data_IF_853271363209
#
_entry.id   IF_853271363209
#
_cell.length_a   1.000
_cell.length_b   1.000
_cell.length_c   1.000
_cell.angle_alpha   90.00
_cell.angle_beta   90.00
_cell.angle_gamma   90.00
#
_symmetry.space_group_name_H-M   'P 1'
#
loop_
_entity.id
_entity.type
_entity.pdbx_description
1 polymer ?
#
# COMPACT_ATOMS: atom_id res chain seq x y z
N UNK A 1 -13.39 3.58 27.83
CA UNK A 1 -12.66 1.90 27.48
C UNK A 1 -11.04 1.40 28.04
N UNK A 2 -11.34 0.92 28.74
CA UNK A 2 -9.88 0.74 29.78
C UNK A 2 -8.71 0.57 28.90
N UNK A 3 -7.82 1.04 29.15
CA UNK A 3 -6.46 0.86 28.15
C UNK A 3 -6.11 -0.64 28.66
N UNK A 4 -6.79 -1.68 29.44
CA UNK A 4 -5.87 -3.63 29.25
C UNK A 4 -6.54 -3.94 28.12
N UNK A 5 -7.63 -3.12 27.58
CA UNK A 5 -7.98 -4.20 26.07
C UNK A 5 -7.50 -3.81 24.79
N UNK A 6 -6.22 -2.93 24.33
CA UNK A 6 -5.88 -2.45 23.53
C UNK A 6 -4.29 -2.90 23.08
N UNK A 7 -4.23 -3.53 22.15
CA UNK A 7 -3.00 -4.41 21.44
C UNK A 7 -2.26 -3.47 20.28
N UNK A 8 -1.07 -2.98 20.45
CA UNK A 8 -0.08 -2.76 19.93
C UNK A 8 -0.11 -3.28 17.93
N UNK A 9 -0.45 -2.57 17.39
CA UNK A 9 -0.46 -3.17 15.97
C UNK A 9 0.65 -2.23 15.27
N UNK A 10 0.91 -1.67 15.12
CA UNK A 10 1.90 -0.50 14.58
C UNK A 10 2.32 0.53 15.29
N UNK A 11 3.97 0.29 15.79
CA UNK A 11 4.75 1.62 16.06
C UNK A 11 4.71 2.73 15.52
N UNK A 12 5.54 3.93 16.53
CA UNK A 12 5.51 5.16 15.34
C UNK A 12 5.90 5.62 14.44
N UNK A 13 7.14 4.45 13.97
CA UNK A 13 7.68 4.96 13.01
C UNK A 13 7.16 4.05 11.73
N UNK A 14 6.84 3.19 12.32
CA UNK A 14 5.69 2.67 10.96
C UNK A 14 4.43 3.65 10.43
N UNK A 15 3.86 3.84 10.85
CA UNK A 15 3.15 4.49 11.07
C UNK A 15 2.80 5.89 10.01
N UNK A 16 4.05 6.48 10.39
CA UNK A 16 4.41 7.81 10.14
C UNK A 16 5.16 7.80 8.44
N UNK A 17 6.31 6.28 8.57
CA UNK A 17 6.31 5.97 6.99
C UNK A 17 5.69 5.82 6.06
N UNK A 18 4.39 5.27 6.33
CA UNK A 18 2.88 4.86 5.83
C UNK A 18 1.93 6.17 5.35
N UNK A 19 2.31 6.56 6.00
CA UNK A 19 1.48 7.76 5.87
C UNK A 19 2.43 9.18 4.97
N UNK A 20 3.84 8.42 5.18
CA UNK A 20 4.37 9.70 3.84
C UNK A 20 4.51 9.18 2.94
N UNK A 21 4.36 7.54 2.58
CA UNK A 21 3.55 6.65 1.11
C UNK A 21 2.30 7.17 0.52
N UNK A 22 1.88 7.76 1.64
CA UNK A 22 -0.06 7.66 1.13
C UNK A 22 -0.08 9.26 0.64
N UNK A 23 1.05 10.21 1.18
CA UNK A 23 0.44 11.77 1.01
C UNK A 23 1.57 12.11 -0.58
N UNK A 24 2.95 10.99 -0.59
CA UNK A 24 3.18 11.16 -2.15
C UNK A 24 3.01 10.48 -2.86
N UNK A 25 2.01 9.00 -2.80
CA UNK A 25 0.64 8.58 -3.75
C UNK A 25 -0.40 9.72 -4.45
N UNK A 26 -0.93 9.87 -3.44
CA UNK A 26 -2.05 11.32 -3.51
C UNK A 26 -1.53 12.34 -4.64
N UNK A 27 -0.20 12.97 -4.26
CA UNK A 27 0.72 13.94 -5.54
C UNK A 27 0.53 13.96 -6.69
N UNK A 28 1.59 12.16 -6.45
CA UNK A 28 2.07 11.52 -7.85
C UNK A 28 0.77 10.62 -8.77
N UNK A 29 -0.39 10.43 -8.11
CA UNK A 29 -1.37 10.18 -8.75
C UNK A 29 -2.57 10.92 -9.23
N UNK A 30 -2.43 11.96 -8.45
CA UNK A 30 -3.21 13.45 -9.19
C UNK A 30 -2.58 14.07 -10.23
N UNK A 31 -1.32 14.49 -10.31
CA UNK A 31 -0.29 14.78 -11.28
C UNK A 31 -0.25 14.04 -12.40
N UNK A 32 -0.07 12.64 -12.10
CA UNK A 32 0.04 11.63 -13.25
C UNK A 32 -1.72 11.94 -13.49
N UNK A 33 -2.33 11.31 -13.24
CA UNK A 33 -4.27 11.12 -13.92
C UNK A 33 -3.90 12.67 -14.68
N UNK A 34 -3.56 13.78 -14.25
CA UNK A 34 -3.96 15.08 -15.33
C UNK A 34 -2.53 15.13 -16.51
N UNK A 35 -1.65 14.42 -16.17
CA UNK A 35 -0.78 14.02 -17.74
C UNK A 35 -1.56 12.98 -18.79
N UNK A 36 -2.34 11.70 -17.83
CA UNK A 36 -2.91 11.01 -18.84
C UNK A 36 -4.21 10.77 -19.42
N UNK A 37 -5.15 11.94 -18.50
CA UNK A 37 -6.62 12.35 -19.38
C UNK A 37 -6.60 14.16 -19.47
N UNK A 38 -6.49 14.44 -20.65
CA UNK A 38 -7.12 16.16 -20.81
C UNK A 38 -8.08 16.56 -20.25
N UNK A 39 -8.73 15.75 -19.96
CA UNK A 39 -10.07 16.42 -18.97
C UNK A 39 -9.81 16.58 -17.85
N UNK A 40 -8.76 16.01 -17.49
CA UNK A 40 -8.17 16.04 -15.71
C UNK A 40 -7.14 17.22 -15.47
N UNK A 41 -6.64 17.64 -16.11
CA UNK A 41 -5.47 18.18 -16.93
C UNK A 41 -5.58 19.08 -15.59
N UNK A 42 -6.31 19.63 -14.75
CA UNK A 42 -6.63 20.67 -13.19
C UNK A 42 -5.91 19.99 -12.13
N UNK A 43 -5.86 18.73 -12.21
CA UNK A 43 -5.34 18.19 -10.75
C UNK A 43 -3.76 18.36 -10.89
N UNK A 44 -3.13 18.79 -12.33
CA UNK A 44 -1.91 19.26 -12.18
C UNK A 44 -1.38 20.30 -10.77
N UNK A 45 -2.62 20.69 -10.97
CA UNK A 45 -2.35 22.32 -9.91
C UNK A 45 -1.81 21.59 -8.71
N UNK A 46 -2.31 20.53 -8.53
CA UNK A 46 -1.78 19.93 -6.67
C UNK A 46 -0.38 19.87 -6.28
N UNK A 47 0.45 20.32 -7.20
CA UNK A 47 1.91 20.20 -7.43
C UNK A 47 1.85 21.93 -7.67
N UNK A 48 1.50 22.74 -7.75
CA UNK A 48 1.54 24.07 -7.82
C UNK A 48 0.50 24.59 -9.18
N UNK A 49 1.79 24.27 -10.20
CA UNK A 49 1.48 24.33 -11.30
C UNK A 49 1.65 23.31 -12.34
N UNK A 50 0.93 23.18 -13.74
CA UNK A 50 1.58 22.38 -14.71
C UNK A 50 2.68 21.85 -15.05
N UNK A 51 3.64 22.74 -14.53
CA UNK A 51 5.35 23.37 -14.94
C UNK A 51 5.92 22.79 -13.75
N UNK A 52 5.61 22.88 -12.60
CA UNK A 52 5.96 22.20 -11.16
C UNK A 52 5.34 20.83 -10.95
N UNK A 53 4.11 20.72 -11.80
CA UNK A 53 3.94 19.00 -11.72
C UNK A 53 4.76 18.41 -12.36
N UNK A 54 5.11 18.31 -13.69
CA UNK A 54 6.37 18.09 -14.89
C UNK A 54 7.43 17.76 -14.01
N UNK A 55 7.82 18.59 -13.32
CA UNK A 55 9.38 18.99 -12.60
C UNK A 55 9.08 17.50 -11.63
N UNK A 56 8.03 18.02 -10.46
CA UNK A 56 8.31 17.36 -9.30
C UNK A 56 7.72 15.65 -8.91
N UNK A 57 6.92 15.33 -10.06
CA UNK A 57 5.90 14.24 -10.00
C UNK A 57 6.98 12.91 -10.41
N UNK A 58 8.31 13.04 -11.12
CA UNK A 58 9.26 12.00 -10.68
C UNK A 58 9.94 12.17 -9.51
N UNK A 59 10.25 13.17 -8.92
CA UNK A 59 11.06 13.04 -7.58
C UNK A 59 10.01 13.01 -6.39
N UNK A 60 8.71 12.99 -6.45
CA UNK A 60 7.43 12.39 -6.03
C UNK A 60 7.50 11.27 -6.03
N UNK A 61 7.76 10.63 -7.26
CA UNK A 61 7.63 9.20 -6.97
C UNK A 61 8.90 8.36 -6.99
N UNK A 62 10.04 8.90 -6.94
CA UNK A 62 11.23 8.46 -6.10
C UNK A 62 10.94 8.38 -4.97
N UNK A 63 10.59 9.42 -3.71
CA UNK A 63 10.59 9.26 -2.61
C UNK A 63 9.44 8.17 -2.35
N UNK A 64 8.25 8.19 -3.10
CA UNK A 64 7.44 7.04 -2.38
C UNK A 64 8.28 5.73 -2.67
N UNK A 65 8.57 5.51 -3.82
CA UNK A 65 9.29 3.95 -3.97
C UNK A 65 10.61 3.88 -2.77
N UNK A 66 11.20 5.07 -2.40
CA UNK A 66 12.13 4.68 -1.21
C UNK A 66 11.46 4.34 -0.30
N UNK A 67 10.20 5.49 0.42
CA UNK A 67 9.78 5.00 1.15
C UNK A 67 8.77 3.58 1.10
N UNK A 68 8.31 3.56 0.66
CA UNK A 68 7.62 1.55 0.30
C UNK A 68 8.41 0.95 0.10
N UNK A 69 9.78 0.98 -0.41
CA UNK A 69 10.84 0.24 -0.04
C UNK A 69 11.41 -0.30 1.63
N UNK A 70 11.27 0.81 2.29
CA UNK A 70 11.57 0.69 4.19
C UNK A 70 10.34 -0.11 4.31
N UNK A 71 9.09 -0.05 3.90
CA UNK A 71 8.04 -0.57 4.69
C UNK A 71 8.14 -1.96 3.91
N UNK A 72 8.81 -2.37 2.64
CA UNK A 72 8.42 -4.05 2.10
C UNK A 72 9.85 -4.57 3.00
N UNK A 73 10.65 -4.14 3.26
CA UNK A 73 11.72 -4.51 3.92
C UNK A 73 11.55 -5.10 5.36
N UNK A 74 10.83 -4.24 6.30
CA UNK A 74 10.50 -4.27 7.53
C UNK A 74 8.89 -5.13 7.28
N UNK A 75 8.27 -5.59 6.21
CA UNK A 75 6.79 -6.45 6.07
C UNK A 75 6.73 -7.45 5.53
N UNK A 76 7.78 -7.90 4.12
CA UNK A 76 7.70 -9.38 3.51
C UNK A 76 7.49 -10.52 4.05
N UNK A 77 8.27 -10.76 5.22
CA UNK A 77 8.09 -11.63 5.64
C UNK A 77 6.65 -12.52 6.26
N UNK A 78 5.76 -11.07 6.87
CA UNK A 78 4.67 -11.31 7.54
C UNK A 78 3.86 -11.66 6.19
N UNK A 79 4.10 -11.00 4.65
CA UNK A 79 3.54 -10.91 3.94
C UNK A 79 3.58 -12.60 2.90
N UNK A 80 4.34 -12.99 3.44
CA UNK A 80 4.83 -14.85 2.15
C UNK A 80 3.20 -15.27 2.32
N UNK A 81 2.77 -15.69 1.12
CA UNK A 81 1.53 -16.27 0.61
C UNK A 81 1.95 -17.73 1.61
N UNK A 82 0.78 -18.38 2.35
CA UNK A 82 1.08 -19.78 3.34
C UNK A 82 -0.58 -20.23 2.84
N UNK A 83 -0.49 -21.75 3.15
CA UNK A 83 -1.63 -22.36 2.54
C UNK A 83 -2.46 -22.21 3.15
N UNK A 84 -2.93 -21.35 4.62
CA UNK A 84 -3.87 -21.00 5.15
C UNK A 84 -4.60 -19.98 4.43
N UNK A 85 -4.06 -19.29 3.48
CA UNK A 85 -4.23 -18.26 2.70
C UNK A 85 -5.06 -18.57 1.75
N UNK A 86 -5.13 -19.69 0.84
CA UNK A 86 -6.14 -20.92 0.08
C UNK A 86 -7.52 -20.88 0.85
N UNK A 87 -7.64 -21.20 1.89
CA UNK A 87 -8.96 -21.13 2.75
C UNK A 87 -9.45 -19.67 3.09
N UNK A 88 -8.84 -18.80 2.94
CA UNK A 88 -9.20 -17.35 3.01
C UNK A 88 -10.02 -17.10 1.43
N UNK A 89 -9.06 -17.92 0.60
CA UNK A 89 -9.12 -17.20 -0.90
C UNK A 89 -10.70 -18.28 -1.35
N UNK A 90 -11.01 -19.31 -1.30
CA UNK A 90 -11.77 -19.83 -1.20
C UNK A 90 -13.45 -19.65 -0.49
N UNK A 91 -13.11 -18.74 0.15
CA UNK A 91 -14.55 -18.74 0.72
C UNK A 91 -14.13 -16.29 0.82
N UNK A 92 -13.56 -16.33 -0.14
CA UNK A 92 -14.27 -14.55 -0.26
C UNK A 92 -15.46 -14.09 -0.47
N UNK A 93 -16.76 -15.21 -0.81
CA UNK A 93 -17.92 -14.92 -0.29
C UNK A 93 -18.69 -14.61 0.74
N UNK A 94 -18.37 -15.05 1.31
CA UNK A 94 -18.23 -15.35 2.92
C UNK A 94 -17.83 -13.66 3.73
N UNK A 95 -16.39 -13.69 3.44
CA UNK A 95 -15.54 -12.55 3.67
C UNK A 95 -16.60 -11.46 3.24
N UNK A 96 -16.93 -11.13 2.12
CA UNK A 96 -18.14 -10.19 1.25
C UNK A 96 -18.98 -10.07 2.29
N UNK A 97 -19.92 -10.74 2.86
CA UNK A 97 -20.51 -10.47 3.59
C UNK A 97 -20.18 -10.48 4.91
N UNK A 98 -18.99 -9.96 5.74
CA UNK A 98 -18.47 -9.54 6.83
C UNK A 98 -18.27 -10.80 7.50
N UNK A 99 -18.44 -11.99 6.95
CA UNK A 99 -18.38 -13.43 8.05
C UNK A 99 -16.19 -13.01 7.99
N UNK A 100 -16.17 -13.74 9.36
CA UNK A 100 -14.60 -13.43 9.52
C UNK A 100 -14.31 -15.69 8.91
N UNK A 101 -13.16 -15.53 8.22
CA UNK A 101 -12.61 -17.07 7.86
C UNK A 101 -11.25 -17.62 7.36
N UNK A 102 -11.49 -18.77 8.26
CA UNK A 102 -9.70 -19.15 7.83
C UNK A 102 -8.85 -18.39 9.39
N UNK A 103 -7.79 -19.17 9.74
CA UNK A 103 -6.69 -18.94 10.86
C UNK A 103 -5.89 -17.69 10.21
N UNK A 104 -6.54 -16.74 10.15
CA UNK A 104 -5.22 -15.27 9.56
C UNK A 104 -4.48 -14.81 10.24
N UNK A 105 -3.16 -14.79 10.09
CA UNK A 105 -2.27 -14.40 11.07
C UNK A 105 -2.32 -12.87 11.14
N UNK A 106 -1.25 -12.40 10.90
CA UNK A 106 -0.59 -10.67 10.84
C UNK A 106 -1.39 -10.03 10.00
N UNK A 107 -1.39 -10.61 8.65
CA UNK A 107 -2.27 -9.96 7.38
C UNK A 107 -3.17 -11.18 6.70
N UNK A 108 -4.23 -10.81 6.17
CA UNK A 108 -4.96 -11.87 5.45
C UNK A 108 -4.70 -11.90 3.82
N UNK A 109 -5.35 -12.80 3.47
CA UNK A 109 -4.87 -13.47 1.98
C UNK A 109 -4.36 -11.75 0.92
N UNK A 110 -5.77 -10.80 1.19
CA UNK A 110 -6.35 -10.27 0.68
C UNK A 110 -5.32 -8.45 0.63
N UNK A 111 -4.72 -8.78 1.88
CA UNK A 111 -3.60 -7.75 2.36
C UNK A 111 -2.50 -8.08 2.16
N UNK A 112 -1.98 -9.04 1.42
CA UNK A 112 -0.98 -9.87 0.95
C UNK A 112 -1.37 -9.58 -0.73
N UNK A 113 -2.45 -9.82 -0.79
CA UNK A 113 -2.18 -9.31 -2.92
C UNK A 113 -1.89 -7.91 -2.91
N UNK A 114 -2.60 -6.98 -1.88
CA UNK A 114 -2.11 -5.44 -2.05
C UNK A 114 -1.16 -5.25 -1.80
N UNK A 115 -0.21 -5.95 -0.93
CA UNK A 115 1.42 -5.60 -0.50
C UNK A 115 1.91 -5.99 -1.92
N UNK A 116 1.94 -7.53 -2.53
CA UNK A 116 2.89 -7.98 -3.68
C UNK A 116 2.37 -6.64 -4.67
N UNK A 117 1.17 -6.56 -5.04
CA UNK A 117 0.64 -5.84 -6.28
C UNK A 117 1.01 -4.14 -6.10
N UNK A 118 1.26 -3.70 -5.11
CA UNK A 118 1.84 -2.18 -4.62
C UNK A 118 3.46 -2.74 -4.84
N UNK A 119 4.20 -3.33 -4.51
CA UNK A 119 5.68 -3.19 -5.37
C UNK A 119 5.78 -3.85 -6.08
N UNK A 120 4.90 -4.35 -7.46
CA UNK A 120 5.33 -4.62 -8.42
C UNK A 120 4.68 -3.84 -9.22
N UNK A 121 3.86 -2.85 -9.18
CA UNK A 121 3.51 -1.89 -10.17
C UNK A 121 4.55 -1.04 -9.62
N UNK A 122 5.17 -0.37 -8.07
CA UNK A 122 6.38 0.42 -7.95
C UNK A 122 7.48 0.43 -9.01
N UNK A 123 7.75 -0.43 -8.44
CA UNK A 123 8.83 -1.68 -9.37
C UNK A 123 8.92 -1.22 -11.02
N UNK A 124 7.71 -1.45 -11.43
CA UNK A 124 7.39 -1.52 -13.00
C UNK A 124 6.92 0.72 -13.48
N UNK A 125 7.10 1.26 -12.32
CA UNK A 125 6.88 2.57 -12.54
C UNK A 125 8.27 3.31 -12.23
N UNK A 126 9.17 2.78 -11.22
CA UNK A 126 10.26 3.36 -11.49
C UNK A 126 11.44 3.12 -12.23
N UNK A 127 11.21 1.46 -13.32
CA UNK A 127 12.06 1.39 -14.14
C UNK A 127 11.95 2.05 -15.05
N UNK A 128 10.32 2.37 -15.38
CA UNK A 128 9.97 2.92 -16.62
C UNK A 128 9.71 4.25 -16.44
N UNK A 129 9.65 4.75 -15.08
CA UNK A 129 9.71 6.00 -14.90
C UNK A 129 11.42 6.45 -14.81
N UNK A 130 11.96 6.15 -15.10
CA UNK A 130 13.69 6.23 -15.25
C UNK A 130 14.25 6.52 -16.68
N UNK A 131 13.42 5.47 -17.66
CA UNK A 131 13.64 5.56 -18.71
C UNK A 131 12.78 7.06 -19.35
N UNK A 132 11.55 7.40 -18.96
CA UNK A 132 10.96 8.67 -19.37
C UNK A 132 11.11 9.86 -18.81
N UNK A 133 12.19 9.71 -18.03
CA UNK A 133 12.44 11.09 -17.46
C UNK A 133 13.46 11.86 -17.93
N UNK A 134 12.53 13.04 -18.32
CA UNK A 134 13.94 14.22 -19.20
C UNK A 134 13.74 15.42 -18.38
N UNK A 135 15.05 15.61 -18.22
CA UNK A 135 16.20 15.74 -19.41
C UNK A 135 16.90 14.87 -19.39
N UNK A 136 17.04 14.24 -17.42
CA UNK A 136 18.18 13.66 -17.00
C UNK A 136 18.32 12.12 -17.62
N UNK A 137 17.58 11.11 -17.95
CA UNK A 137 18.16 10.02 -18.35
C UNK A 137 17.33 9.33 -19.54
N UNK A 138 16.05 9.88 -19.98
CA UNK A 138 15.73 9.59 -21.20
C UNK A 138 16.47 9.77 -22.78
N UNK A 139 17.13 10.74 -23.00
CA UNK A 139 18.05 11.13 -23.74
C UNK A 139 19.17 9.84 -24.01
N UNK A 140 19.61 8.96 -23.28
CA UNK A 140 19.86 7.68 -23.14
C UNK A 140 19.51 6.61 -23.71
N UNK A 141 18.41 6.52 -24.08
CA UNK A 141 17.40 5.49 -24.28
C UNK A 141 16.98 5.79 -25.82
N UNK A 142 16.86 4.72 -26.66
CA UNK A 142 16.19 4.64 -27.81
C UNK A 142 14.55 4.93 -27.73
N UNK A 143 13.98 5.64 -29.25
CA UNK A 143 12.73 6.13 -29.34
C UNK A 143 11.63 4.60 -28.94
N UNK A 144 11.63 3.32 -29.77
CA UNK A 144 11.30 2.56 -29.10
C UNK A 144 10.60 2.64 -27.61
N UNK A 145 11.80 2.07 -26.83
CA UNK A 145 11.72 2.07 -25.75
C UNK A 145 11.34 3.17 -24.72
N UNK A 146 11.94 4.57 -24.80
CA UNK A 146 11.11 5.47 -24.34
C UNK A 146 9.53 5.20 -24.68
N UNK A 147 9.08 4.47 -25.94
CA UNK A 147 7.67 4.38 -26.22
C UNK A 147 7.13 3.60 -25.36
N UNK A 148 7.94 1.76 -25.24
CA UNK A 148 7.57 0.72 -24.86
C UNK A 148 7.71 1.80 -23.08
N UNK A 149 8.28 2.01 -22.60
CA UNK A 149 7.94 2.54 -20.97
C UNK A 149 6.89 3.50 -20.69
N UNK A 150 6.41 4.70 -21.93
CA UNK A 150 5.54 5.06 -21.58
C UNK A 150 3.81 4.06 -21.07
N UNK A 151 4.01 3.51 -21.90
CA UNK A 151 3.31 2.31 -21.92
C UNK A 151 2.92 1.78 -20.53
N UNK A 152 4.09 0.99 -20.74
CA UNK A 152 4.25 0.38 -18.62
C UNK A 152 4.31 1.27 -17.69
N UNK A 153 4.27 2.27 -17.99
CA UNK A 153 4.32 3.48 -16.63
C UNK A 153 2.82 3.82 -16.91
N UNK A 154 2.12 4.57 -17.69
CA UNK A 154 0.58 3.95 -17.89
C UNK A 154 -0.18 2.80 -17.46
N UNK A 155 0.34 1.88 -17.47
CA UNK A 155 -0.93 0.77 -17.19
C UNK A 155 -0.36 0.46 -15.99
N UNK A 156 0.86 0.89 -15.44
CA UNK A 156 1.32 0.05 -13.98
C UNK A 156 0.87 1.26 -13.01
N UNK A 157 0.52 2.41 -13.23
CA UNK A 157 0.51 3.99 -12.36
C UNK A 157 -1.64 3.25 -11.95
N UNK A 158 -1.99 3.32 -13.50
CA UNK A 158 -3.88 2.82 -13.52
C UNK A 158 -4.09 1.38 -12.40
N UNK A 159 -3.13 0.48 -12.69
CA UNK A 159 -2.67 -0.69 -11.34
C UNK A 159 -2.71 -0.89 -10.45
N UNK A 160 -1.69 0.39 -9.88
CA UNK A 160 -1.58 0.75 -8.56
C UNK A 160 -2.39 1.73 -7.75
N UNK A 161 -3.06 2.45 -8.75
CA UNK A 161 -4.33 3.28 -7.93
C UNK A 161 -5.62 2.77 -8.19
N UNK A 162 -5.85 1.22 -8.63
CA UNK A 162 -7.20 0.48 -8.38
C UNK A 162 -6.71 -0.14 -7.22
N UNK A 163 -5.62 -0.36 -6.72
CA UNK A 163 -5.03 -1.27 -5.97
C UNK A 163 -5.30 -0.62 -4.86
N UNK A 164 -4.82 0.78 -4.85
CA UNK A 164 -4.99 1.97 -3.62
C UNK A 164 -6.26 1.99 -3.26
N UNK A 165 -7.29 2.09 -4.49
CA UNK A 165 -8.84 2.33 -4.43
C UNK A 165 -9.47 1.08 -3.79
N UNK A 166 -9.08 0.00 -4.03
CA UNK A 166 -9.55 -1.07 -3.13
C UNK A 166 -8.82 -1.24 -1.58
N UNK A 167 -7.61 -0.87 -1.31
CA UNK A 167 -7.14 -1.07 -0.28
C UNK A 167 -7.51 0.36 1.42
N UNK A 168 -7.83 1.27 0.35
CA UNK A 168 -8.31 2.23 0.97
C UNK A 168 -9.98 1.77 1.53
N UNK A 169 -10.86 1.64 0.33
CA UNK A 169 -11.65 0.58 0.63
C UNK A 169 -11.90 -0.17 2.25
N UNK A 170 -11.02 -1.11 1.55
CA UNK A 170 -11.32 -2.33 2.81
C UNK A 170 -10.53 -1.92 4.07
N UNK A 171 -10.09 -0.68 4.32
CA UNK A 171 -9.67 0.27 5.54
C UNK A 171 -11.29 0.87 6.22
N UNK A 172 -11.57 1.36 5.49
CA UNK A 172 -12.96 1.65 5.60
C UNK A 172 -13.71 0.91 6.10
N UNK A 173 -14.06 -0.07 5.69
CA UNK A 173 -14.79 -1.44 5.59
C UNK A 173 -14.40 -1.66 6.98
N UNK A 174 -13.26 -2.69 7.12
CA UNK A 174 -13.09 -3.39 8.28
C UNK A 174 -12.75 -2.21 9.76
N UNK A 175 -13.59 -1.98 10.27
CA UNK A 175 -13.74 -0.96 11.31
C UNK A 175 -12.94 -1.34 12.23
N UNK A 176 -12.21 0.16 12.92
CA UNK A 176 -10.93 -0.39 13.59
C UNK A 176 -9.60 -0.25 13.19
N UNK A 177 -9.40 -0.46 11.88
CA UNK A 177 -8.16 -0.19 10.83
C UNK A 177 -7.47 0.86 10.55
N UNK A 178 -8.42 1.73 10.39
CA UNK A 178 -8.11 3.62 10.48
C UNK A 178 -7.41 3.73 11.75
N UNK A 179 -8.39 3.63 12.78
CA UNK A 179 -7.63 3.62 14.22
C UNK A 179 -6.13 3.31 14.66
N UNK A 180 -5.73 1.61 14.06
CA UNK A 180 -4.75 1.01 13.87
C UNK A 180 -3.45 1.77 13.42
N UNK A 181 -3.81 2.60 11.96
CA UNK A 181 -2.84 2.94 10.90
C UNK A 181 -2.56 4.47 11.56
N UNK A 182 -3.57 5.13 12.30
CA UNK A 182 -3.43 6.71 12.63
C UNK A 182 -2.75 6.09 14.38
N UNK A 183 -3.56 6.03 15.06
CA UNK A 183 -3.51 5.51 16.95
C UNK A 183 -2.37 4.30 16.89
N UNK A 184 -2.16 3.42 16.29
CA UNK A 184 -1.29 2.41 16.30
C UNK A 184 -1.50 0.87 17.06
N UNK A 185 -2.66 1.21 17.26
CA UNK A 185 -3.35 0.14 18.14
C UNK A 185 -5.09 -0.45 17.55
N UNK A 186 -5.17 -1.27 18.19
CA UNK A 186 -6.49 -2.58 17.89
C UNK A 186 -7.27 -2.91 19.06
N UNK A 187 -8.14 -3.06 19.43
CA UNK A 187 -8.95 -4.02 20.42
C UNK A 187 -8.72 -5.12 20.20
N UNK A 188 -8.42 -5.80 21.65
CA UNK A 188 -8.27 -7.20 21.64
C UNK A 188 -9.27 -8.32 20.74
N UNK A 189 -10.67 -7.60 21.25
CA UNK A 189 -11.84 -8.20 20.17
C UNK A 189 -11.75 -8.30 18.58
N UNK A 190 -11.08 -6.86 18.25
CA UNK A 190 -11.05 -6.85 17.04
C UNK A 190 -9.75 -7.86 16.19
N UNK A 191 -8.82 -8.00 16.83
CA UNK A 191 -7.78 -8.79 16.59
C UNK A 191 -8.29 -10.32 16.57
N UNK A 192 -8.69 -10.30 17.79
CA UNK A 192 -9.36 -12.39 17.65
C UNK A 192 -10.48 -12.41 16.72
N UNK A 193 -11.50 -11.11 16.14
CA UNK A 193 -12.24 -11.16 14.97
C UNK A 193 -11.17 -11.37 13.88
N UNK A 194 -10.76 -10.49 13.69
CA UNK A 194 -10.37 -10.37 12.37
C UNK A 194 -8.87 -11.12 11.91
N UNK A 195 -7.80 -11.40 12.95
CA UNK A 195 -6.53 -12.13 12.80
C UNK A 195 -6.46 -12.66 13.71
N UNK A 196 -7.48 -14.06 14.68
CA UNK A 196 -6.90 -15.19 14.85
C UNK A 196 -6.18 -15.66 15.67
N UNK A 197 -5.06 -16.45 14.61
CA UNK A 197 -3.75 -16.31 14.37
C UNK A 197 -2.43 -15.74 14.99
N UNK A 198 -2.58 -14.62 14.83
CA UNK A 198 -1.94 -13.72 15.28
C UNK A 198 -2.23 -13.08 16.98
N UNK A 199 -3.79 -13.38 16.85
CA UNK A 199 -4.00 -12.83 18.56
C UNK A 199 -3.55 -13.86 19.58
N UNK A 200 -3.67 -15.35 18.90
CA UNK A 200 -3.30 -16.46 19.60
C UNK A 200 -1.53 -16.40 19.85
N UNK A 201 -1.01 -15.69 18.72
CA UNK A 201 0.63 -15.95 19.00
C UNK A 201 1.23 -14.78 19.97
N UNK A 202 -0.06 -13.54 19.50
CA UNK A 202 0.37 -12.52 21.16
C UNK A 202 -0.13 -13.01 22.35
N UNK A 203 -0.62 -13.84 22.64
CA UNK A 203 -1.48 -14.28 23.99
C UNK A 203 -0.32 -14.99 24.43
N UNK A 204 0.72 -16.05 23.92
CA UNK A 204 1.64 -16.70 23.98
C UNK A 204 2.79 -16.28 24.26
N UNK A 205 3.00 -15.20 23.42
CA UNK A 205 4.49 -14.48 23.82
C UNK A 205 4.47 -13.37 25.10
N UNK A 206 2.96 -13.10 25.39
CA UNK A 206 2.63 -12.48 26.52
C UNK A 206 2.86 -13.33 27.94
N UNK A 207 2.60 -14.67 27.56
CA UNK A 207 2.64 -15.34 28.70
C UNK A 207 4.10 -16.27 28.88
N UNK A 208 4.67 -16.20 28.07
CA UNK A 208 6.19 -16.32 28.02
C UNK A 208 7.52 -15.47 28.80
N UNK A 209 6.54 -13.85 28.27
CA UNK A 209 7.68 -12.92 29.02
C UNK A 209 7.41 -12.69 30.72
N UNK A 210 6.67 -13.43 31.48
CA UNK A 210 6.03 -13.49 32.83
C UNK A 210 6.57 -14.34 33.50
N UNK A 211 7.17 -15.57 32.70
CA UNK A 211 8.20 -16.24 33.15
C UNK A 211 9.47 -16.44 33.06
#
# INVERSE_FOLDING_TARGET
MKKSNRIQRYSAPERINHWIVAFCFVFAALSGLGFFFPSLNWLMNVLGTPQLARILHPFVGVVMFVAFLLMFLRYWKHNLIERSDLEWAKNIHKIARNEEVGDTGRYNFGQKCVFWLAITCLLLLLASGIVIWRPYFAPSFSIPVIRAALVVHSVSAVGLILTIMVHVYAALWVKGTITAMVEGWVSSAWAKKHHPRWHRELQSKGQDNQH
#
